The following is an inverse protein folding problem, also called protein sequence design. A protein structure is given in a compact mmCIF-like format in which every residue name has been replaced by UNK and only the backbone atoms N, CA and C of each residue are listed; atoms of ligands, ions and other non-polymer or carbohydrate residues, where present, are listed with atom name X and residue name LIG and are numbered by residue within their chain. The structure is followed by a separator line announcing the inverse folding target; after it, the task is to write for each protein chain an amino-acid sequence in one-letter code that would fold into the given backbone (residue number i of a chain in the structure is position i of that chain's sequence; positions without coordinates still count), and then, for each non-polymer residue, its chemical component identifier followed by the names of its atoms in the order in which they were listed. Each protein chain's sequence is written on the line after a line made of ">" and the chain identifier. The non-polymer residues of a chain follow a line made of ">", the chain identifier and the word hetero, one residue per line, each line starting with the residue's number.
data_IF_962966817282
#
_entry.id   IF_962966817282
#
_cell.length_a   1.000
_cell.length_b   1.000
_cell.length_c   1.000
_cell.angle_alpha   90.00
_cell.angle_beta   90.00
_cell.angle_gamma   90.00
#
_symmetry.space_group_name_H-M   'P 1'
#
loop_
_entity.id
_entity.type
_entity.pdbx_description
1 polymer ?
#
# COMPACT_ATOMS: atom_id res chain seq x y z
N UNK A 1 5.02 6.96 -16.17
CA UNK A 1 5.45 6.51 -17.70
C UNK A 1 6.30 6.92 -18.67
N UNK A 2 6.98 6.30 -19.93
CA UNK A 2 7.68 7.19 -20.67
C UNK A 2 6.65 7.95 -21.14
N UNK A 3 5.30 7.82 -21.53
CA UNK A 3 4.64 8.74 -22.16
C UNK A 3 4.25 9.73 -21.46
N UNK A 4 4.63 10.10 -19.91
CA UNK A 4 3.99 11.36 -19.16
C UNK A 4 4.65 12.58 -19.45
N UNK A 5 3.76 13.60 -19.58
CA UNK A 5 5.01 15.08 -19.76
C UNK A 5 5.27 15.47 -18.28
N UNK A 6 6.67 15.10 -18.09
CA UNK A 6 7.48 15.28 -16.98
C UNK A 6 7.16 17.34 -16.09
N UNK A 7 6.57 17.78 -17.24
CA UNK A 7 6.33 19.29 -16.99
C UNK A 7 4.67 19.32 -15.79
N UNK A 8 4.17 18.32 -16.91
CA UNK A 8 2.40 18.13 -16.20
C UNK A 8 2.67 17.42 -15.09
N UNK A 9 3.31 16.44 -14.72
CA UNK A 9 3.50 15.34 -13.75
C UNK A 9 4.15 16.37 -12.81
N UNK A 10 5.57 17.45 -12.71
CA UNK A 10 6.08 18.31 -11.90
C UNK A 10 4.87 19.28 -11.04
N UNK A 11 3.94 19.96 -11.93
CA UNK A 11 2.80 20.99 -11.67
C UNK A 11 1.90 20.24 -10.74
N UNK A 12 1.44 19.25 -11.09
CA UNK A 12 0.52 18.41 -9.62
C UNK A 12 1.34 18.19 -8.74
N UNK A 13 2.66 17.50 -9.16
CA UNK A 13 3.31 17.39 -7.59
C UNK A 13 3.60 18.52 -6.63
N UNK A 14 4.31 19.38 -7.37
CA UNK A 14 4.21 20.88 -6.37
C UNK A 14 2.88 21.06 -6.08
N UNK A 15 1.53 21.29 -6.79
CA UNK A 15 0.13 21.64 -5.80
C UNK A 15 -0.25 20.32 -4.91
N UNK A 16 0.02 19.20 -5.10
CA UNK A 16 0.34 18.12 -3.94
C UNK A 16 0.88 18.63 -2.99
N UNK A 17 2.77 18.74 -2.89
CA UNK A 17 2.89 19.22 -1.98
C UNK A 17 2.58 20.57 -1.41
N UNK A 18 2.18 21.23 -1.80
CA UNK A 18 1.73 22.50 -1.21
C UNK A 18 0.89 22.07 -0.31
N UNK A 19 -0.18 21.11 -0.37
CA UNK A 19 -1.43 20.68 0.57
C UNK A 19 -0.52 20.41 1.86
N UNK A 20 0.65 20.08 1.68
CA UNK A 20 1.17 19.23 2.90
C UNK A 20 1.27 17.75 2.76
N UNK A 21 0.45 17.21 1.66
CA UNK A 21 1.16 15.74 1.32
C UNK A 21 2.55 15.34 0.87
N UNK A 22 2.78 14.29 0.64
CA UNK A 22 4.27 13.64 0.02
C UNK A 22 3.75 12.53 -1.52
N UNK A 23 4.64 13.08 -2.39
CA UNK A 23 4.19 12.51 -3.61
C UNK A 23 5.18 11.32 -3.70
N UNK A 24 4.44 9.75 -4.30
CA UNK A 24 5.47 8.95 -4.75
C UNK A 24 6.05 8.87 -6.20
N UNK A 25 6.68 8.86 -6.90
CA UNK A 25 7.22 8.62 -8.20
C UNK A 25 6.95 7.06 -8.01
N UNK A 26 5.63 6.87 -9.07
CA UNK A 26 5.58 5.40 -9.77
C UNK A 26 5.26 5.51 -10.86
N UNK A 27 5.55 4.25 -11.08
CA UNK A 27 4.70 3.83 -12.65
C UNK A 27 3.13 3.34 -12.75
N UNK A 28 2.20 3.37 -13.58
CA UNK A 28 0.73 3.19 -13.16
C UNK A 28 0.63 1.66 -13.12
N UNK A 29 1.60 0.92 -13.84
CA UNK A 29 1.81 -0.66 -13.37
C UNK A 29 1.98 -0.64 -12.12
N UNK A 30 3.04 -0.73 -11.79
CA UNK A 30 3.57 -0.68 -10.40
C UNK A 30 2.63 -0.34 -8.91
N UNK A 31 2.04 1.22 -9.57
CA UNK A 31 1.14 1.53 -8.56
C UNK A 31 0.09 0.19 -8.20
N UNK A 32 -0.43 -0.11 -9.58
CA UNK A 32 -1.37 -1.18 -9.78
C UNK A 32 -1.19 -2.35 -9.10
N UNK A 33 -0.02 -2.77 -8.81
CA UNK A 33 0.42 -4.28 -8.51
C UNK A 33 0.59 -3.63 -6.73
N UNK A 34 0.97 -2.55 -6.46
CA UNK A 34 1.55 -2.69 -5.20
C UNK A 34 -0.43 -2.05 -4.30
N UNK A 35 -1.12 -1.56 -5.10
CA UNK A 35 -2.47 -1.18 -4.29
C UNK A 35 -3.14 -2.85 -4.57
N UNK A 36 -2.96 -3.23 -5.34
CA UNK A 36 -3.69 -4.48 -5.34
C UNK A 36 -3.14 -5.03 -3.95
N UNK A 37 -2.10 -5.45 -3.62
CA UNK A 37 -1.31 -6.33 -2.79
C UNK A 37 -1.88 -5.89 -1.13
N UNK A 38 -1.97 -4.33 -0.78
CA UNK A 38 -1.96 -3.52 0.21
C UNK A 38 -3.22 -3.16 0.63
N UNK A 39 -4.18 -3.18 -0.53
CA UNK A 39 -5.51 -2.25 -0.35
C UNK A 39 -6.79 -2.81 -0.83
N UNK A 40 -6.70 -3.85 -2.16
CA UNK A 40 -7.56 -4.47 -2.56
C UNK A 40 -7.90 -6.20 -2.17
N UNK A 41 -6.54 -6.33 -2.33
CA UNK A 41 -6.57 -7.38 -1.47
C UNK A 41 -7.08 -8.08 -0.24
N UNK A 42 -6.57 -6.98 1.09
CA UNK A 42 -7.48 -6.41 1.88
C UNK A 42 -9.37 -6.41 1.79
N UNK A 43 -9.92 -5.89 1.31
CA UNK A 43 -11.22 -5.96 0.74
C UNK A 43 -11.75 -7.54 0.73
N UNK A 44 -11.10 -8.07 -0.14
CA UNK A 44 -11.71 -9.72 -0.52
C UNK A 44 -11.13 -10.26 0.25
N UNK A 45 -10.22 -10.77 0.79
CA UNK A 45 -9.76 -11.75 1.98
C UNK A 45 -11.76 -11.22 3.30
N UNK A 46 -11.81 -9.70 3.52
CA UNK A 46 -12.41 -9.02 4.54
C UNK A 46 -13.75 -9.56 4.11
N UNK A 47 -14.17 -9.75 2.49
CA UNK A 47 -15.44 -10.11 2.24
C UNK A 47 -15.58 -12.02 2.19
N UNK A 48 -14.67 -12.34 2.17
CA UNK A 48 -14.14 -13.72 2.04
C UNK A 48 -14.74 -14.54 3.46
N UNK A 49 -13.55 -13.51 4.40
CA UNK A 49 -14.08 -14.48 6.37
C UNK A 49 -15.63 -13.62 6.42
N UNK A 50 -15.64 -12.45 6.21
CA UNK A 50 -17.17 -12.01 6.43
C UNK A 50 -18.57 -13.55 6.22
N UNK A 51 -18.28 -13.58 5.11
CA UNK A 51 -19.94 -14.51 4.11
C UNK A 51 -19.09 -15.74 4.26
N UNK A 52 -18.05 -16.17 4.94
CA UNK A 52 -17.83 -17.84 5.80
C UNK A 52 -18.32 -18.06 7.00
N UNK A 53 -18.63 -17.11 7.87
CA UNK A 53 -19.04 -17.56 9.01
C UNK A 53 -20.13 -18.34 9.27
N UNK A 54 -21.11 -17.75 8.44
CA UNK A 54 -22.95 -18.73 8.23
C UNK A 54 -22.39 -20.01 7.59
N UNK A 55 -21.51 -20.76 6.84
CA UNK A 55 -21.25 -21.88 6.53
C UNK A 55 -20.68 -22.88 7.94
N UNK A 56 -20.35 -21.87 8.85
CA UNK A 56 -19.45 -22.90 9.90
C UNK A 56 -19.78 -22.47 11.39
N UNK A 57 -20.89 -21.67 11.69
CA UNK A 57 -21.63 -21.24 13.04
C UNK A 57 -22.59 -20.59 13.03
N UNK A 58 -23.62 -20.40 13.79
CA UNK A 58 -24.85 -19.80 13.92
C UNK A 58 -23.94 -18.17 13.89
N UNK A 59 -25.03 -17.48 13.15
CA UNK A 59 -24.75 -16.33 13.37
C UNK A 59 -25.04 -15.57 14.54
N UNK A 60 -26.08 -15.48 15.25
CA UNK A 60 -26.55 -14.98 16.52
C UNK A 60 -25.26 -15.38 17.44
N UNK A 61 -24.64 -16.65 17.59
CA UNK A 61 -23.97 -16.55 18.85
C UNK A 61 -22.81 -16.22 18.25
N UNK A 62 -22.42 -16.56 16.74
CA UNK A 62 -20.63 -15.40 16.29
C UNK A 62 -20.73 -14.10 16.57
N UNK A 63 -21.90 -13.42 16.49
CA UNK A 63 -22.17 -12.22 16.20
C UNK A 63 -21.86 -11.57 17.87
N UNK A 64 -22.53 -12.20 18.67
CA UNK A 64 -22.23 -11.78 20.06
C UNK A 64 -20.81 -11.81 20.84
N UNK A 65 -20.01 -13.73 20.56
CA UNK A 65 -18.75 -13.62 20.42
C UNK A 65 -17.82 -12.72 19.86
N UNK A 66 -18.55 -11.93 18.67
CA UNK A 66 -17.13 -11.40 18.01
C UNK A 66 -16.53 -9.97 18.87
N UNK A 67 -15.50 -10.47 18.48
CA UNK A 67 -14.18 -9.58 19.37
C UNK A 67 -13.79 -8.52 18.19
N UNK A 68 -12.74 -7.19 19.16
CA UNK A 68 -12.09 -6.29 18.16
C UNK A 68 -11.85 -6.71 17.15
N UNK A 69 -11.11 -7.69 17.24
CA UNK A 69 -10.29 -8.39 15.64
C UNK A 69 -11.57 -9.09 14.87
N UNK A 70 -12.60 -9.66 15.29
CA UNK A 70 -13.56 -9.49 14.15
C UNK A 70 -14.41 -7.99 13.42
N UNK A 71 -13.90 -7.36 14.20
CA UNK A 71 -14.40 -5.57 13.82
C UNK A 71 -13.27 -5.27 13.43
N UNK A 72 -12.22 -5.23 13.18
CA UNK A 72 -11.17 -4.73 12.54
C UNK A 72 -10.80 -5.26 11.54
N UNK A 73 -10.82 -6.33 11.38
CA UNK A 73 -10.84 -7.32 9.86
C UNK A 73 -11.92 -6.79 9.09
N UNK A 74 -13.38 -7.02 9.24
CA UNK A 74 -14.34 -6.12 8.95
C UNK A 74 -14.48 -4.83 8.55
N UNK A 75 -13.79 -4.28 9.48
CA UNK A 75 -14.33 -2.88 9.08
C UNK A 75 -14.63 -2.30 7.56
N UNK A 76 -13.59 -2.86 6.79
CA UNK A 76 -13.68 -2.53 5.06
C UNK A 76 -15.09 -2.89 4.68
N UNK A 77 -15.69 -3.86 5.47
CA UNK A 77 -17.12 -4.00 4.52
C UNK A 77 -18.01 -2.51 4.70
N UNK A 78 -17.70 -2.20 5.65
CA UNK A 78 -19.19 -0.55 5.32
C UNK A 78 -18.11 0.47 4.10
N UNK A 79 -17.66 0.24 3.60
CA UNK A 79 -17.10 0.65 2.26
C UNK A 79 -18.21 0.83 1.44
N UNK A 80 -18.48 1.77 0.31
CA UNK A 80 -19.48 1.81 -0.49
C UNK A 80 -19.30 0.08 -1.77
N UNK A 81 -20.34 -0.32 -1.70
CA UNK A 81 -20.19 -1.82 -2.41
C UNK A 81 -20.07 -1.14 -3.84
N UNK A 82 -20.67 -0.34 -4.45
CA UNK A 82 -20.54 -0.36 -5.85
C UNK A 82 -19.00 0.16 -6.44
N UNK A 83 -18.47 1.16 -5.51
CA UNK A 83 -17.28 1.78 -5.56
C UNK A 83 -16.74 0.60 -5.27
N UNK A 84 -16.56 -0.34 -4.33
CA UNK A 84 -15.21 -0.74 -4.05
C UNK A 84 -15.22 -1.87 -5.31
N UNK A 85 -16.58 -2.71 -5.87
CA UNK A 85 -16.72 -2.99 -6.71
C UNK A 85 -16.15 -2.39 -8.56
N UNK A 86 -15.91 -1.24 -8.52
CA UNK A 86 -15.87 -0.90 -9.44
C UNK A 86 -14.25 -0.56 -9.15
N UNK A 87 -13.76 -0.74 -8.30
CA UNK A 87 -12.45 -0.62 -8.22
C UNK A 87 -11.36 -1.82 -7.75
N UNK A 88 -12.31 -2.67 -7.78
CA UNK A 88 -11.50 -4.27 -7.70
C UNK A 88 -11.59 -4.80 -9.35
N UNK A 89 -12.78 -4.22 -10.19
CA UNK A 89 -12.96 -5.10 -11.10
C UNK A 89 -11.88 -3.99 -12.02
N UNK A 90 -11.77 -2.62 -12.23
CA UNK A 90 -10.45 -1.74 -12.72
C UNK A 90 -8.97 -2.61 -13.03
N UNK A 91 -8.97 -2.74 -11.12
CA UNK A 91 -7.70 -3.70 -10.73
C UNK A 91 -7.69 -5.19 -10.63
N UNK A 92 -8.64 -5.39 -11.75
CA UNK A 92 -8.90 -7.48 -11.39
C UNK A 92 -8.19 -8.30 -12.01
N UNK A 93 -6.89 -8.12 -12.68
CA UNK A 93 -5.73 -9.37 -12.80
C UNK A 93 -4.79 -9.34 -11.64
N UNK A 94 -4.36 -7.90 -11.41
CA UNK A 94 -3.21 -7.96 -10.11
C UNK A 94 -4.24 -8.44 -9.08
N UNK A 95 -5.17 -8.12 -8.86
CA UNK A 95 -6.11 -7.97 -7.66
C UNK A 95 -6.42 -9.89 -7.39
N UNK A 96 -6.54 -10.21 -8.38
CA UNK A 96 -6.68 -12.12 -8.20
C UNK A 96 -5.38 -13.11 -8.06
N UNK A 97 -4.61 -12.66 -8.89
CA UNK A 97 -3.55 -12.88 -8.95
C UNK A 97 -3.06 -12.80 -6.90
N UNK A 98 -3.00 -12.29 -6.19
CA UNK A 98 -3.00 -11.63 -4.92
C UNK A 98 -3.90 -12.73 -3.97
N UNK A 99 -5.17 -12.42 -4.53
CA UNK A 99 -6.36 -13.23 -3.93
C UNK A 99 -6.20 -14.64 -3.88
N UNK A 100 -5.20 -15.48 -5.22
CA UNK A 100 -4.84 -16.56 -5.41
C UNK A 100 -3.91 -17.29 -3.98
N UNK A 101 -2.43 -16.19 -4.19
CA UNK A 101 -1.67 -16.49 -2.88
C UNK A 101 -2.23 -16.71 -1.79
N UNK A 102 -3.18 -15.55 -1.32
CA UNK A 102 -3.64 -15.45 -0.24
C UNK A 102 -4.67 -17.25 0.04
N UNK A 103 -5.69 -17.14 -0.94
CA UNK A 103 -6.02 -18.71 -0.37
C UNK A 103 -5.18 -19.93 -1.11
N UNK A 104 -3.87 -19.63 -1.49
CA UNK A 104 -2.33 -20.94 -1.13
C UNK A 104 -2.59 -20.81 0.41
N UNK A 105 -2.11 -19.72 1.06
CA UNK A 105 -1.55 -19.66 2.24
C UNK A 105 -2.73 -19.67 3.28
N UNK A 106 -3.92 -19.50 3.68
CA UNK A 106 -5.18 -19.76 3.77
C UNK A 106 -5.26 -21.74 4.10
N UNK A 107 -5.04 -22.05 2.88
CA UNK A 107 -5.53 -23.48 3.02
C UNK A 107 -4.18 -24.46 3.60
N UNK A 108 -2.86 -23.54 3.32
CA UNK A 108 -1.94 -24.23 4.16
C UNK A 108 -1.72 -24.21 5.44
N UNK A 109 -2.24 -22.74 5.95
CA UNK A 109 -2.69 -22.61 7.60
C UNK A 109 -4.09 -23.82 7.89
N UNK A 110 -4.61 -23.99 7.49
CA UNK A 110 -6.09 -24.82 7.63
C UNK A 110 -5.50 -26.15 7.80
N UNK A 111 -4.56 -26.47 6.91
CA UNK A 111 -4.05 -28.39 6.95
C UNK A 111 -2.67 -27.83 8.37
N UNK A 112 -2.04 -27.43 8.30
CA UNK A 112 -1.49 -27.04 9.49
C UNK A 112 -2.09 -26.94 10.94
N UNK A 113 -3.43 -26.62 10.66
CA UNK A 113 -4.25 -26.36 12.10
C UNK A 113 -5.21 -27.70 12.40
N UNK A 114 -5.17 -28.71 10.90
CA UNK A 114 -6.01 -29.56 11.35
C UNK A 114 -4.85 -30.88 11.29
N UNK A 115 -3.78 -30.33 11.24
CA UNK A 115 -2.51 -31.70 11.91
C UNK A 115 -1.84 -31.36 13.25
N UNK A 116 -2.60 -30.01 13.70
CA UNK A 116 -2.29 -29.69 15.14
C UNK A 116 -0.32 -29.28 15.15
N UNK A 117 -0.23 -29.11 13.89
CA UNK A 117 1.27 -28.33 13.65
C UNK A 117 1.58 -27.36 13.80
N UNK A 118 2.17 -27.20 15.55
CA UNK A 118 2.38 -25.82 16.21
C UNK A 118 3.12 -25.13 15.71
N UNK A 119 4.45 -25.59 14.99
CA UNK A 119 5.63 -25.19 14.38
C UNK A 119 5.05 -24.25 13.31
N UNK A 120 4.54 -25.24 12.29
CA UNK A 120 4.33 -24.48 11.18
C UNK A 120 3.16 -23.02 11.45
N UNK A 121 1.85 -22.76 12.08
CA UNK A 121 1.21 -22.37 12.67
C UNK A 121 2.02 -20.97 13.18
N UNK A 122 3.37 -21.24 14.59
CA UNK A 122 3.68 -19.91 14.75
C UNK A 122 4.44 -19.62 13.93
N UNK A 123 4.88 -20.14 12.85
CA UNK A 123 6.23 -19.72 11.60
C UNK A 123 5.15 -18.26 10.83
N UNK A 124 3.98 -19.22 10.23
CA UNK A 124 3.25 -18.50 9.70
C UNK A 124 2.84 -16.79 10.59
N UNK A 125 2.44 -17.12 11.62
CA UNK A 125 1.51 -15.74 12.39
C UNK A 125 3.26 -15.09 12.56
N UNK A 126 4.01 -15.44 12.87
CA UNK A 126 5.32 -14.93 12.81
C UNK A 126 5.63 -14.18 12.02
N UNK A 127 5.87 -14.79 10.89
CA UNK A 127 5.88 -13.74 9.62
C UNK A 127 4.95 -12.51 9.28
N UNK A 128 4.08 -12.92 9.30
CA UNK A 128 2.74 -11.64 9.68
C UNK A 128 2.74 -10.97 10.00
N UNK A 129 3.36 -11.19 11.44
CA UNK A 129 4.09 -9.90 12.28
C UNK A 129 4.80 -9.28 12.21
N UNK A 130 5.69 -9.65 11.59
CA UNK A 130 7.03 -9.30 11.08
C UNK A 130 6.59 -7.73 9.97
N UNK A 131 6.09 -8.62 8.80
CA UNK A 131 5.68 -7.35 7.91
C UNK A 131 4.98 -6.52 8.34
N UNK A 132 3.12 -7.03 9.70
CA UNK A 132 3.21 -5.73 10.20
C UNK A 132 3.78 -4.78 11.28
N UNK A 133 4.90 -5.07 12.08
CA UNK A 133 5.76 -4.66 12.61
C UNK A 133 6.57 -3.66 11.67
N UNK A 134 6.83 -3.73 10.62
CA UNK A 134 7.86 -3.29 9.11
C UNK A 134 6.74 -1.88 9.14
N UNK A 135 5.57 -2.68 8.70
CA UNK A 135 4.08 -1.07 8.35
C UNK A 135 4.70 0.00 9.51
N UNK A 136 4.06 -0.37 10.75
CA UNK A 136 4.21 0.11 11.72
C UNK A 136 5.67 1.17 12.36
N UNK A 137 6.57 0.63 11.71
CA UNK A 137 8.13 1.06 11.97
C UNK A 137 8.39 1.93 10.77
N UNK A 138 7.86 1.97 9.24
CA UNK A 138 8.02 2.70 8.23
C UNK A 138 7.36 4.42 8.42
N UNK A 139 5.60 4.16 9.07
CA UNK A 139 4.72 5.37 8.95
C UNK A 139 4.91 5.78 9.88
N UNK A 140 6.24 5.35 11.26
CA UNK A 140 6.47 6.49 12.04
C UNK A 140 7.50 7.26 11.97
N UNK A 141 7.67 7.73 11.02
CA UNK A 141 8.86 7.96 10.18
C UNK A 141 10.11 7.93 11.20
N UNK A 142 10.48 7.16 12.05
CA UNK A 142 11.91 6.61 12.06
C UNK A 142 12.76 5.62 11.48
N UNK A 143 11.65 4.97 9.99
CA UNK A 143 12.43 4.33 9.28
C UNK A 143 12.78 5.11 7.88
N UNK A 144 12.99 6.05 7.43
CA UNK A 144 12.77 7.25 6.86
C UNK A 144 14.68 8.17 6.46
N UNK A 145 15.24 7.19 5.81
CA UNK A 145 16.26 8.58 5.52
C UNK A 145 15.60 9.68 4.78
N UNK A 146 16.12 11.03 5.04
CA UNK A 146 16.43 12.30 4.06
C UNK A 146 17.50 12.34 3.27
N UNK A 147 17.33 12.68 1.93
CA UNK A 147 18.13 13.60 1.18
C UNK A 147 17.83 14.50 0.53
N UNK A 148 18.74 14.98 0.22
CA UNK A 148 18.40 16.52 -0.91
C UNK A 148 19.05 16.47 -2.05
N UNK A 149 18.50 16.54 -3.45
CA UNK A 149 18.71 16.76 -4.46
C UNK A 149 18.70 18.07 -5.11
N UNK A 150 19.73 18.59 -5.72
CA UNK A 150 19.87 19.90 -6.58
C UNK A 150 20.08 19.74 -7.71
N UNK A 151 19.07 20.53 -8.38
CA UNK A 151 19.53 20.53 -10.07
C UNK A 151 19.62 21.96 -10.36
N UNK A 152 20.52 22.42 -11.64
CA UNK A 152 20.85 23.78 -12.11
C UNK A 152 19.05 23.96 -12.81
N UNK A 153 17.85 23.37 -12.91
CA UNK A 153 16.40 23.41 -13.37
C UNK A 153 15.70 22.86 -13.28
N UNK A 154 14.60 23.34 -12.79
CA UNK A 154 13.37 22.70 -13.04
C UNK A 154 13.34 21.38 -13.79
N UNK A 155 13.49 21.24 -15.39
CA UNK A 155 13.39 19.85 -15.73
C UNK A 155 14.49 19.49 -15.33
N UNK A 156 15.93 19.53 -15.47
CA UNK A 156 16.72 18.20 -14.62
C UNK A 156 16.33 17.94 -13.51
N UNK A 157 15.54 18.53 -12.06
CA UNK A 157 15.46 18.06 -11.33
C UNK A 157 14.01 17.10 -11.55
N UNK A 158 13.52 17.56 -12.21
CA UNK A 158 12.43 16.24 -12.23
C UNK A 158 12.33 15.11 -13.15
N UNK A 159 13.93 14.93 -14.29
CA UNK A 159 14.32 13.89 -14.45
C UNK A 159 14.99 13.10 -13.69
N UNK A 160 15.91 13.74 -12.41
CA UNK A 160 16.39 13.26 -11.24
C UNK A 160 15.20 12.15 -10.61
N UNK A 161 14.36 12.76 -10.54
CA UNK A 161 13.01 12.46 -9.65
C UNK A 161 12.64 11.44 -10.45
N UNK A 162 12.71 11.29 -11.89
CA UNK A 162 12.39 10.43 -12.38
C UNK A 162 13.13 8.97 -12.58
N UNK A 163 14.01 9.33 -12.04
CA UNK A 163 15.18 8.01 -11.56
C UNK A 163 14.59 7.14 -10.11
N UNK A 164 13.87 7.94 -9.76
CA UNK A 164 13.40 7.32 -8.48
C UNK A 164 11.67 6.29 -8.53
N UNK A 165 11.74 6.57 -9.71
CA UNK A 165 9.98 5.76 -9.90
C UNK A 165 10.21 4.24 -9.50
N UNK A 166 9.25 3.86 -9.00
CA UNK A 166 8.87 2.54 -8.20
C UNK A 166 10.17 2.23 -7.03
N UNK A 167 11.37 2.99 -6.83
CA UNK A 167 11.58 3.07 -5.93
C UNK A 167 11.36 2.99 -3.95
N UNK A 168 9.67 3.51 -4.03
CA UNK A 168 9.23 3.80 -2.60
C UNK A 168 9.88 4.87 -1.93
N UNK A 169 10.49 5.59 -2.68
CA UNK A 169 10.91 7.24 -2.33
C UNK A 169 9.51 8.22 -1.86
N UNK A 170 9.45 8.93 -1.23
CA UNK A 170 8.40 10.22 -1.31
C UNK A 170 9.30 11.35 -1.25
N UNK A 171 8.99 12.17 -1.89
CA UNK A 171 9.23 13.80 -2.78
C UNK A 171 7.67 14.36 -1.39
N UNK A 172 9.08 15.01 -0.68
CA UNK A 172 8.76 16.02 0.37
C UNK A 172 8.47 17.05 0.21
N UNK A 173 8.84 17.63 -0.72
CA UNK A 173 8.99 19.13 -1.29
C UNK A 173 10.22 19.36 -1.99
N UNK A 174 9.71 20.56 -2.90
CA UNK A 174 10.42 21.22 -4.50
C UNK A 174 10.24 22.19 -3.92
N UNK A 175 11.42 23.14 -4.28
CA UNK A 175 11.71 24.30 -3.57
C UNK A 175 12.70 25.09 -4.94
N UNK A 176 12.35 26.53 -5.81
CA UNK A 176 13.14 27.12 -6.02
C UNK A 176 14.11 27.84 -4.62
N UNK A 177 15.22 27.64 -4.73
CA UNK A 177 16.30 27.62 -3.21
C UNK A 177 17.21 29.36 -3.66
N UNK A 178 16.74 29.91 -4.69
CA UNK A 178 17.40 31.07 -5.22
C UNK A 178 16.10 31.92 -5.48
N UNK A 179 15.46 31.57 -5.68
CA UNK A 179 14.31 33.18 -5.99
C UNK A 179 14.31 33.12 -7.17
N UNK A 180 15.28 33.15 -8.36
CA UNK A 180 15.64 33.60 -9.71
C UNK A 180 16.20 31.84 -10.06
N UNK A 181 15.33 31.15 -9.80
CA UNK A 181 15.72 29.41 -10.83
C UNK A 181 17.41 29.10 -10.98
N UNK A 182 18.46 29.52 -9.99
CA UNK A 182 19.38 29.76 -10.28
C UNK A 182 20.01 27.79 -9.93
N UNK A 183 18.51 27.30 -8.28
CA UNK A 183 19.10 25.71 -8.28
C UNK A 183 17.67 25.47 -7.56
N UNK A 184 17.49 24.29 -8.39
CA UNK A 184 16.13 23.74 -7.85
C UNK A 184 16.32 22.82 -6.82
N UNK A 185 15.46 22.59 -5.59
CA UNK A 185 16.07 21.34 -5.21
C UNK A 185 14.31 20.87 -4.33
N UNK A 186 14.68 19.18 -4.45
CA UNK A 186 13.37 18.22 -3.98
C UNK A 186 14.14 17.81 -2.56
N UNK A 187 13.52 17.71 -1.66
CA UNK A 187 13.80 16.99 -0.26
C UNK A 187 12.56 15.14 -0.84
N UNK A 188 13.83 14.63 -0.28
CA UNK A 188 13.07 12.92 -0.70
C UNK A 188 13.47 12.09 0.72
N UNK A 189 12.46 11.34 1.21
CA UNK A 189 12.28 10.51 2.12
C UNK A 189 12.42 8.71 1.52
N UNK A 190 13.50 8.16 1.80
CA UNK A 190 13.60 6.93 1.01
C UNK A 190 13.18 5.69 2.82
N UNK A 191 12.68 4.45 2.60
CA UNK A 191 12.79 3.22 3.41
C UNK A 191 14.26 2.93 4.07
N UNK A 192 14.24 2.93 5.23
CA UNK A 192 15.56 2.26 5.53
C UNK A 192 15.48 0.80 5.08
#
# INVERSE_FOLDING_TARGET
>A
DEQTDSGAWANVAETVLGLGARVAPVSAVAHDRAVAAVSHAAHVASAAYANSIEAVAPMPLSLVLAAGSFRDVTRVMLSPEERTAAMLIENGDDTAAVASVMSEEISALAKALSARDEGVVAKQLASAGDLRRRYDRLIATEAMTGRLIDAPTRAELVDELRGLVDSGALVADITDVMNDGAIWRAAVLSPV
#
